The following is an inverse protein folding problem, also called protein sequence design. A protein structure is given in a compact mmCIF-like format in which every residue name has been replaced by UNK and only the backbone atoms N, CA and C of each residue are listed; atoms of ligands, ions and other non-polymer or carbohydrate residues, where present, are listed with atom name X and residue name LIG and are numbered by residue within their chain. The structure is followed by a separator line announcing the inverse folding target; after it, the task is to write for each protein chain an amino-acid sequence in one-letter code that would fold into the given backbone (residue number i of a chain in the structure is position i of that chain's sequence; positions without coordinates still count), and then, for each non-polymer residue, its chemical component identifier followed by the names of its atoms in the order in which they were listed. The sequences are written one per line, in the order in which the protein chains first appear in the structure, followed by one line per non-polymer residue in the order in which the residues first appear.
data_IF_667049103490
#
_entry.id   IF_667049103490
#
_cell.length_a   1.000
_cell.length_b   1.000
_cell.length_c   1.000
_cell.angle_alpha   90.00
_cell.angle_beta   90.00
_cell.angle_gamma   90.00
#
_symmetry.space_group_name_H-M   'P 1'
#
loop_
_entity.id
_entity.type
_entity.pdbx_description
1 polymer ?
#
# COMPACT_ATOMS: atom_id res chain seq x y z
N UNK A 1 -25.54 0.47 -74.54
CA UNK A 1 -23.78 0.47 -74.17
C UNK A 1 -23.47 2.01 -74.25
N UNK A 2 -23.10 2.45 -73.02
CA UNK A 2 -21.92 3.69 -73.26
C UNK A 2 -20.80 2.47 -72.28
N UNK A 3 -19.69 2.81 -72.22
CA UNK A 3 -18.45 2.21 -71.74
C UNK A 3 -18.27 3.12 -70.03
N UNK A 4 -17.62 2.18 -69.43
CA UNK A 4 -17.25 2.72 -67.97
C UNK A 4 -15.73 3.56 -67.97
N UNK A 5 -15.11 3.97 -67.28
CA UNK A 5 -14.24 4.99 -67.17
C UNK A 5 -14.36 5.10 -65.72
N UNK A 6 -13.53 4.21 -64.90
CA UNK A 6 -13.42 4.11 -63.73
C UNK A 6 -12.07 5.15 -63.38
N UNK A 7 -11.86 5.96 -62.51
CA UNK A 7 -10.78 6.91 -62.16
C UNK A 7 -10.82 6.44 -60.80
N UNK A 8 -9.48 5.77 -59.99
CA UNK A 8 -8.98 5.47 -58.83
C UNK A 8 -8.95 6.74 -58.06
N UNK A 9 -9.26 6.45 -56.93
CA UNK A 9 -8.80 7.50 -55.35
C UNK A 9 -7.20 6.86 -55.33
N UNK A 10 -6.80 7.78 -55.18
CA UNK A 10 -5.56 7.87 -54.48
C UNK A 10 -5.14 8.92 -53.69
N UNK A 11 -5.10 9.01 -51.98
CA UNK A 11 -4.98 9.57 -50.60
C UNK A 11 -4.20 10.99 -51.20
N UNK A 12 -3.93 11.73 -50.16
CA UNK A 12 -3.09 11.59 -48.64
C UNK A 12 -3.98 12.57 -47.72
N UNK A 13 -4.59 11.85 -46.78
CA UNK A 13 -5.05 11.67 -45.43
C UNK A 13 -3.54 12.00 -44.85
N UNK A 14 -3.17 13.40 -44.28
CA UNK A 14 -2.68 14.14 -43.21
C UNK A 14 -2.95 13.43 -41.90
N UNK A 15 -2.48 12.29 -41.59
CA UNK A 15 -2.18 11.88 -40.25
C UNK A 15 -1.18 13.06 -39.75
N UNK A 16 -2.01 13.81 -38.87
CA UNK A 16 -1.54 14.62 -37.93
C UNK A 16 -1.23 13.25 -37.02
N UNK A 17 -0.10 12.90 -36.42
CA UNK A 17 0.20 11.75 -35.85
C UNK A 17 -0.34 12.24 -34.32
N UNK A 18 -0.40 11.22 -33.33
CA UNK A 18 -0.66 11.91 -32.23
C UNK A 18 0.38 12.09 -31.28
N UNK A 19 1.17 13.47 -30.94
CA UNK A 19 1.78 13.68 -30.04
C UNK A 19 2.06 13.05 -28.61
N UNK A 20 2.27 11.91 -27.96
CA UNK A 20 2.08 11.29 -27.18
C UNK A 20 2.66 11.66 -26.40
N UNK A 21 1.88 12.44 -25.26
CA UNK A 21 2.11 13.39 -24.44
C UNK A 21 2.55 12.30 -23.32
N UNK A 22 4.26 12.28 -22.31
CA UNK A 22 4.10 11.51 -21.77
C UNK A 22 3.21 11.26 -20.59
N UNK A 23 2.51 10.05 -20.18
CA UNK A 23 1.69 9.92 -19.42
C UNK A 23 1.81 10.81 -18.11
N UNK A 24 1.59 11.69 -17.48
CA UNK A 24 1.73 12.36 -15.91
C UNK A 24 1.25 11.59 -15.09
N UNK A 25 2.10 10.92 -14.07
CA UNK A 25 1.74 10.26 -12.93
C UNK A 25 0.56 11.19 -12.13
N UNK A 26 -0.49 10.07 -11.66
CA UNK A 26 -1.40 11.21 -11.32
C UNK A 26 -0.76 11.98 -10.09
N UNK A 27 -1.05 12.54 -9.52
CA UNK A 27 -0.47 13.13 -7.77
C UNK A 27 -1.48 12.86 -7.02
N UNK A 28 -1.06 12.16 -6.49
CA UNK A 28 -1.81 11.50 -4.96
C UNK A 28 -1.73 12.66 -4.05
N UNK A 29 -2.99 13.16 -3.53
CA UNK A 29 -3.06 14.15 -2.25
C UNK A 29 -2.19 13.53 -1.08
N UNK A 30 -2.20 14.27 -0.39
CA UNK A 30 -1.71 13.93 1.30
C UNK A 30 -2.73 13.23 1.98
N UNK A 31 -2.11 11.90 1.91
CA UNK A 31 -2.72 10.60 3.10
C UNK A 31 -2.47 10.93 4.26
N UNK A 32 -3.14 11.17 5.18
CA UNK A 32 -3.60 11.39 6.79
C UNK A 32 -3.77 9.97 7.43
N UNK A 33 -3.49 9.62 8.50
CA UNK A 33 -3.21 8.19 8.69
C UNK A 33 -3.15 8.41 10.53
N UNK A 34 -3.79 9.37 10.76
CA UNK A 34 -4.17 10.02 12.41
C UNK A 34 -5.36 10.37 12.27
N UNK A 35 -5.76 10.96 13.92
CA UNK A 35 -7.01 11.24 14.04
C UNK A 35 -8.62 10.69 13.46
N UNK A 36 -8.92 12.05 13.00
CA UNK A 36 -9.98 11.61 12.08
C UNK A 36 -10.11 10.64 10.91
N UNK A 37 -8.54 10.30 10.85
CA UNK A 37 -8.59 9.53 9.61
C UNK A 37 -7.51 8.15 10.27
N UNK A 38 -7.70 7.92 11.21
CA UNK A 38 -7.45 6.76 12.17
C UNK A 38 -7.99 5.35 11.47
N UNK A 39 -9.59 5.56 10.66
CA UNK A 39 -10.02 4.29 9.70
C UNK A 39 -9.31 3.85 9.06
N UNK A 40 -8.71 4.42 8.45
CA UNK A 40 -7.96 3.91 7.06
C UNK A 40 -6.95 2.94 7.71
N UNK A 41 -5.77 2.87 9.30
CA UNK A 41 -5.62 2.08 9.47
C UNK A 41 -5.64 1.06 10.10
N UNK A 42 -7.47 1.04 10.70
CA UNK A 42 -8.46 0.17 11.46
C UNK A 42 -8.69 -0.65 9.76
N UNK A 43 -8.72 -0.19 8.59
CA UNK A 43 -8.87 -1.06 7.47
C UNK A 43 -7.55 -1.73 6.80
N UNK A 44 -6.77 -1.25 7.36
CA UNK A 44 -5.08 -1.89 6.96
C UNK A 44 -5.32 -2.79 8.00
N UNK A 45 -5.62 -2.61 9.31
CA UNK A 45 -5.52 -3.57 10.10
C UNK A 45 -6.40 -4.70 9.82
N UNK A 46 -7.54 -4.82 9.81
CA UNK A 46 -8.89 -5.38 9.16
C UNK A 46 -8.53 -6.05 7.79
N UNK A 47 -8.02 -5.37 6.65
CA UNK A 47 -7.38 -5.91 5.92
C UNK A 47 -6.13 -7.58 6.05
N UNK A 48 -5.33 -6.92 6.67
CA UNK A 48 -4.20 -7.75 7.34
C UNK A 48 -4.78 -9.08 8.10
N UNK A 49 -5.42 -8.76 9.11
CA UNK A 49 -6.19 -9.87 9.40
C UNK A 49 -6.85 -11.01 8.27
N UNK A 50 -7.81 -10.52 7.42
CA UNK A 50 -8.89 -11.16 6.21
C UNK A 50 -7.42 -11.66 5.27
N UNK A 51 -6.01 -11.12 5.36
CA UNK A 51 -5.15 -11.71 4.30
C UNK A 51 -3.30 -12.06 5.31
N UNK A 52 -3.47 -13.22 5.96
CA UNK A 52 -2.89 -13.25 7.08
C UNK A 52 -1.49 -13.68 6.46
N UNK A 53 -1.52 -14.70 5.16
CA UNK A 53 -0.37 -14.64 4.32
C UNK A 53 0.22 -13.67 3.65
N UNK A 54 -0.38 -12.78 3.64
CA UNK A 54 -0.16 -11.60 2.84
C UNK A 54 0.60 -10.60 3.74
N UNK A 55 0.39 -10.42 4.65
CA UNK A 55 0.36 -9.75 5.84
C UNK A 55 1.82 -10.23 6.10
N UNK A 56 2.07 -11.72 6.27
CA UNK A 56 3.25 -12.19 6.44
C UNK A 56 4.25 -12.23 5.87
N UNK A 57 3.88 -11.89 4.30
CA UNK A 57 4.98 -11.37 3.27
C UNK A 57 5.01 -9.81 3.05
N UNK A 58 4.57 -8.83 3.62
CA UNK A 58 4.40 -8.09 3.53
C UNK A 58 5.24 -7.17 4.96
N UNK A 59 5.18 -7.99 5.85
CA UNK A 59 5.68 -7.72 7.48
C UNK A 59 7.12 -8.37 7.78
N UNK A 60 7.43 -9.67 7.02
CA UNK A 60 8.38 -10.63 6.98
C UNK A 60 9.43 -9.90 5.83
N UNK A 61 10.69 -9.52 7.04
CA UNK A 61 11.87 -9.01 5.94
C UNK A 61 12.93 -9.60 6.63
N UNK A 62 12.94 -10.61 7.15
CA UNK A 62 14.03 -11.01 8.08
C UNK A 62 14.41 -12.33 7.30
N UNK A 63 15.41 -12.82 6.51
CA UNK A 63 16.02 -13.85 6.33
C UNK A 63 16.49 -13.92 6.99
N UNK A 64 16.67 -13.75 8.52
CA UNK A 64 17.43 -14.52 9.64
C UNK A 64 15.95 -15.14 10.73
N UNK A 65 14.48 -14.52 10.40
CA UNK A 65 13.23 -14.86 11.32
C UNK A 65 13.11 -16.59 10.49
N UNK A 66 13.06 -16.20 9.14
CA UNK A 66 12.62 -17.78 8.32
C UNK A 66 13.66 -18.68 8.02
N UNK A 67 15.23 -17.94 8.91
CA UNK A 67 16.49 -19.10 8.81
C UNK A 67 15.77 -19.68 10.50
N UNK A 68 16.09 -19.03 11.70
CA UNK A 68 15.30 -19.45 12.72
C UNK A 68 13.68 -19.91 12.79
N UNK A 69 12.97 -20.14 12.15
CA UNK A 69 12.15 -20.42 11.75
C UNK A 69 11.78 -21.88 11.34
N UNK A 70 13.18 -22.62 10.60
CA UNK A 70 13.60 -23.38 9.79
C UNK A 70 12.43 -23.64 8.45
N UNK A 71 12.08 -22.36 7.81
CA UNK A 71 11.38 -21.86 6.94
C UNK A 71 11.83 -22.25 5.73
N UNK A 72 11.80 -22.78 4.59
CA UNK A 72 12.43 -22.49 3.35
C UNK A 72 11.82 -21.61 2.68
N UNK A 73 12.91 -20.86 2.26
CA UNK A 73 12.79 -19.12 1.59
C UNK A 73 11.92 -18.98 0.66
N UNK A 74 10.84 -19.13 0.89
CA UNK A 74 9.42 -18.39 -0.36
C UNK A 74 9.98 -17.57 -1.30
N UNK A 75 10.94 -17.72 -1.95
CA UNK A 75 11.50 -16.55 -2.79
C UNK A 75 10.24 -16.57 -3.71
N UNK A 76 8.96 -15.63 -3.16
CA UNK A 76 7.99 -15.54 -3.63
C UNK A 76 7.80 -15.10 -5.14
N UNK A 77 7.10 -15.46 -6.05
CA UNK A 77 7.30 -15.09 -7.18
C UNK A 77 6.38 -13.46 -7.53
N UNK A 78 5.91 -13.56 -6.53
CA UNK A 78 4.53 -12.35 -6.38
C UNK A 78 5.56 -11.29 -5.46
N UNK A 79 5.97 -10.09 -6.26
CA UNK A 79 6.70 -9.35 -5.21
C UNK A 79 6.09 -8.55 -4.18
N UNK A 80 6.66 -8.01 -2.96
CA UNK A 80 6.03 -7.28 -2.02
C UNK A 80 5.01 -6.40 -2.45
N UNK A 81 5.11 -5.65 -3.47
CA UNK A 81 4.60 -4.28 -4.16
C UNK A 81 3.26 -4.85 -4.46
N UNK A 82 3.01 -6.29 -5.07
CA UNK A 82 1.45 -6.43 -5.26
C UNK A 82 0.54 -6.81 -3.98
N UNK A 83 1.01 -7.28 -2.88
CA UNK A 83 0.38 -7.07 -2.17
C UNK A 83 0.19 -6.06 -1.07
N UNK A 84 0.91 -5.46 -1.41
CA UNK A 84 0.50 -3.29 -0.87
C UNK A 84 -0.31 -3.20 -1.67
N UNK A 85 -0.42 -3.34 -3.61
CA UNK A 85 -1.51 -2.46 -4.12
C UNK A 85 -2.39 -3.32 -3.52
N UNK A 86 -2.98 -4.09 -3.10
CA UNK A 86 -4.35 -4.75 -3.06
C UNK A 86 -4.32 -4.14 -1.83
N UNK A 87 -3.43 -4.20 -0.78
CA UNK A 87 -3.82 -3.31 0.77
C UNK A 87 -4.27 -2.19 0.24
N UNK A 88 -4.16 -1.06 -0.61
CA UNK A 88 -3.96 0.19 -0.62
C UNK A 88 -5.43 0.08 -1.53
N UNK A 89 -5.82 -0.82 -2.57
CA UNK A 89 -7.15 -0.91 -2.83
C UNK A 89 -7.94 -1.30 -1.33
N UNK A 90 -7.74 -2.08 -0.83
CA UNK A 90 -8.73 -2.43 0.64
C UNK A 90 -9.40 -1.13 1.27
N UNK A 91 -7.89 -0.40 1.70
CA UNK A 91 -7.84 0.92 2.22
C UNK A 91 -8.51 1.68 2.41
N UNK A 92 -8.49 2.42 0.79
CA UNK A 92 -9.23 3.32 0.04
C UNK A 92 -10.45 3.43 -0.85
N UNK A 93 -11.30 1.70 -1.03
CA UNK A 93 -11.87 1.32 -1.45
C UNK A 93 -13.63 2.61 -1.00
N UNK A 94 -13.58 2.42 -0.02
CA UNK A 94 -14.23 3.06 0.97
C UNK A 94 -13.93 4.60 1.71
N UNK A 95 -12.97 5.58 0.78
CA UNK A 95 -12.02 6.30 1.64
C UNK A 95 -13.39 7.83 1.46
N UNK A 96 -13.56 8.71 2.62
CA UNK A 96 -14.38 9.61 1.89
C UNK A 96 -14.31 10.39 1.06
N UNK A 97 -12.52 10.60 1.01
CA UNK A 97 -11.62 11.37 -0.28
C UNK A 97 -12.30 10.81 -1.45
N UNK A 98 -13.05 10.76 -2.31
CA UNK A 98 -13.39 10.24 -4.36
C UNK A 98 -12.32 10.02 -4.89
N UNK A 99 -11.28 11.50 -5.06
CA UNK A 99 -10.01 10.92 -5.71
C UNK A 99 -9.06 9.81 -5.07
N UNK A 100 -9.19 9.84 -4.17
CA UNK A 100 -8.28 8.42 -3.15
C UNK A 100 -8.73 7.26 -3.53
N UNK A 101 -10.23 7.42 -3.43
CA UNK A 101 -11.22 6.28 -4.26
C UNK A 101 -10.62 5.83 -5.19
N UNK A 102 -10.86 6.60 -6.14
CA UNK A 102 -10.33 6.26 -7.49
C UNK A 102 -9.33 6.30 -8.31
N UNK A 103 -8.42 6.60 -7.54
CA UNK A 103 -6.94 6.62 -7.71
C UNK A 103 -6.27 5.64 -7.16
N UNK A 104 -6.78 4.99 -6.33
CA UNK A 104 -6.41 3.62 -5.32
C UNK A 104 -6.73 2.17 -6.30
N UNK A 105 -8.54 2.73 -7.15
CA UNK A 105 -8.69 1.38 -8.23
C UNK A 105 -7.94 1.48 -9.21
N UNK A 106 -7.49 2.91 -9.83
CA UNK A 106 -6.70 2.76 -11.21
C UNK A 106 -5.12 2.58 -11.30
N UNK A 107 -4.96 3.03 -10.28
CA UNK A 107 -3.20 3.42 -9.71
C UNK A 107 -2.67 3.14 -8.87
N UNK A 108 -2.91 1.85 -7.91
CA UNK A 108 -2.80 1.68 -7.01
C UNK A 108 -1.14 1.38 -6.50
N UNK A 109 -0.65 1.40 -7.63
CA UNK A 109 0.68 1.20 -7.30
C UNK A 109 1.39 2.23 -6.88
N UNK A 110 0.96 3.63 -7.44
CA UNK A 110 1.31 5.21 -6.70
C UNK A 110 1.32 4.60 -5.04
N UNK A 111 0.74 3.99 -4.38
CA UNK A 111 -0.09 4.39 -2.77
C UNK A 111 1.33 3.16 -2.29
N UNK A 112 1.92 2.38 -2.82
CA UNK A 112 2.51 1.53 -2.27
C UNK A 112 3.78 1.78 -1.49
N UNK A 113 4.62 3.10 -1.83
CA UNK A 113 4.92 4.42 -0.65
C UNK A 113 4.31 4.57 0.63
N UNK A 114 3.28 4.95 0.14
CA UNK A 114 2.43 5.42 1.17
C UNK A 114 2.07 4.56 2.39
N UNK A 115 1.24 3.13 2.31
CA UNK A 115 1.09 1.79 2.74
C UNK A 115 2.44 1.64 3.80
N UNK A 116 3.40 1.54 2.79
CA UNK A 116 4.43 0.92 3.60
C UNK A 116 5.21 2.20 4.30
N UNK A 117 4.98 3.39 4.01
CA UNK A 117 5.37 4.54 5.07
C UNK A 117 4.85 4.24 6.72
N UNK A 118 3.18 3.61 6.03
CA UNK A 118 2.36 3.79 7.88
C UNK A 118 2.50 2.80 8.09
N UNK A 119 2.85 1.52 7.41
CA UNK A 119 3.54 0.01 8.38
C UNK A 119 4.32 0.35 8.83
N UNK A 120 5.32 1.35 8.46
CA UNK A 120 6.75 1.17 9.36
C UNK A 120 6.80 2.17 10.30
N UNK A 121 5.92 2.84 10.60
CA UNK A 121 5.66 4.19 11.50
C UNK A 121 4.30 3.13 12.59
N UNK A 122 3.70 2.27 12.32
CA UNK A 122 3.22 1.06 13.02
C UNK A 122 4.08 0.56 13.64
N UNK A 123 5.10 -0.53 12.98
CA UNK A 123 5.82 -1.07 13.48
C UNK A 123 7.08 -0.60 14.42
N UNK A 124 7.01 0.90 14.52
CA UNK A 124 7.97 1.74 15.50
C UNK A 124 7.25 1.77 16.50
N UNK A 125 5.71 2.30 16.46
CA UNK A 125 5.31 2.47 17.41
C UNK A 125 4.62 1.68 18.73
N UNK A 126 4.58 0.32 17.71
CA UNK A 126 4.83 -0.80 18.61
C UNK A 126 5.81 -1.24 19.35
N UNK A 127 7.03 -1.32 18.71
CA UNK A 127 7.87 -1.44 19.06
C UNK A 127 8.55 -0.50 20.49
N UNK A 128 7.97 0.92 20.44
CA UNK A 128 8.04 1.98 21.14
C UNK A 128 7.39 1.31 22.70
N UNK A 129 6.15 1.06 22.56
CA UNK A 129 5.26 0.54 23.18
C UNK A 129 6.01 -0.62 24.19
N UNK A 130 5.77 -1.64 23.19
CA UNK A 130 6.91 -2.99 23.92
C UNK A 130 7.59 -2.34 24.71
N UNK A 131 8.87 -1.61 24.25
CA UNK A 131 10.00 -0.82 25.13
C UNK A 131 9.43 -0.35 26.37
N UNK A 132 8.51 0.14 26.23
CA UNK A 132 7.98 1.20 27.87
C UNK A 132 7.58 -0.12 28.53
N UNK A 133 7.00 -1.23 27.88
CA UNK A 133 6.43 -2.08 28.35
C UNK A 133 7.18 -3.64 28.95
N UNK A 134 8.71 -3.30 28.24
CA UNK A 134 9.62 -4.38 29.07
C UNK A 134 10.25 -3.35 30.14
N UNK A 135 10.14 -2.01 30.21
CA UNK A 135 10.78 -1.16 31.10
C UNK A 135 10.04 -1.54 32.65
N UNK A 136 9.01 -1.78 32.08
CA UNK A 136 8.09 -1.87 33.44
C UNK A 136 7.93 -3.42 33.83
N UNK A 137 8.46 -4.33 32.67
CA UNK A 137 8.12 -5.67 33.27
C UNK A 137 9.50 -6.32 34.30
N UNK A 138 9.18 -6.23 35.34
CA UNK A 138 9.99 -6.57 36.51
C UNK A 138 9.82 -5.89 37.48
N UNK A 139 8.95 -4.54 37.84
CA UNK A 139 8.33 -4.32 39.06
C UNK A 139 7.26 -4.84 39.79
N UNK A 140 7.17 -5.11 40.82
CA UNK A 140 5.87 -5.66 41.73
C UNK A 140 4.80 -4.50 41.47
N UNK A 141 3.54 -4.91 41.67
CA UNK A 141 2.85 -4.04 41.55
C UNK A 141 2.71 -3.07 43.12
N UNK A 142 3.46 -3.56 44.17
CA UNK A 142 4.40 -3.02 45.12
C UNK A 142 5.06 -1.73 44.84
N UNK A 143 5.77 -1.60 43.88
CA UNK A 143 6.70 -0.86 43.13
C UNK A 143 6.12 -0.02 42.68
N UNK A 144 4.72 -0.09 41.95
CA UNK A 144 3.97 0.26 40.82
C UNK A 144 2.97 1.51 42.44
N UNK A 145 2.59 1.34 43.01
CA UNK A 145 1.97 2.11 44.25
C UNK A 145 2.62 3.18 44.66
N UNK A 146 4.02 2.75 44.94
CA UNK A 146 4.91 3.43 46.02
C UNK A 146 5.42 4.62 45.05
N UNK A 147 5.91 4.48 43.79
CA UNK A 147 6.49 5.50 42.92
C UNK A 147 5.45 5.56 41.61
N UNK A 148 3.79 6.33 41.99
CA UNK A 148 3.37 6.92 41.31
C UNK A 148 4.40 7.86 40.34
N UNK A 149 4.79 7.73 38.67
CA UNK A 149 5.37 9.12 38.32
C UNK A 149 4.94 9.94 38.19
N UNK A 150 5.48 11.19 38.54
CA UNK A 150 5.12 12.40 39.17
C UNK A 150 5.69 12.81 37.22
#
# INVERSE_FOLDING_TARGET
MPRALKDTASGSSRSGSPSTRPSQKPKIPLIRWDGEFSYRTTKLLDWCQENESACIKIFSDSTQEAKEAGRKKEVSSTSKSYYLQQAARAVFANDPNEQLRELSHTHAEEFVSRITRCIKELSKQYNNANKSLGQTAGRTYEELQNNPRT
#
